data_IF_039443817678
#
_entry.id   IF_039443817678
#
_cell.length_a   1.000
_cell.length_b   1.000
_cell.length_c   1.000
_cell.angle_alpha   90.00
_cell.angle_beta   90.00
_cell.angle_gamma   90.00
#
_symmetry.space_group_name_H-M   'P 1'
#
loop_
_entity.id
_entity.type
_entity.pdbx_description
1 polymer ?
#
# COMPACT_ATOMS: atom_id res chain seq x y z
N UNK A 1 9.32 8.33 -5.73
CA UNK A 1 10.19 8.41 -4.28
C UNK A 1 9.38 7.92 -3.17
N UNK A 2 10.12 7.11 -2.32
CA UNK A 2 9.88 6.55 -1.28
C UNK A 2 8.73 7.58 -0.27
N UNK A 3 8.88 9.00 -0.58
CA UNK A 3 7.87 9.49 0.10
C UNK A 3 6.39 9.34 -0.04
N UNK A 4 6.04 8.76 -1.05
CA UNK A 4 4.49 8.43 -1.58
C UNK A 4 3.68 6.96 -0.93
N UNK A 5 4.70 6.18 -0.37
CA UNK A 5 4.36 5.05 0.34
C UNK A 5 4.20 5.07 1.89
N UNK A 6 4.83 5.97 2.37
CA UNK A 6 4.57 6.38 3.69
C UNK A 6 3.64 7.52 4.19
N UNK A 7 3.12 8.41 3.18
CA UNK A 7 2.28 9.18 3.15
C UNK A 7 0.33 9.08 3.64
N UNK A 8 0.35 7.79 3.24
CA UNK A 8 -1.41 6.99 3.58
C UNK A 8 -1.07 6.18 4.81
N UNK A 9 0.09 5.94 5.55
CA UNK A 9 0.02 5.73 6.45
C UNK A 9 0.06 6.04 7.75
N UNK A 10 -1.03 6.34 8.55
CA UNK A 10 -1.24 6.91 9.85
C UNK A 10 -0.76 5.69 10.96
N UNK A 11 -0.06 6.32 11.94
CA UNK A 11 0.38 5.42 13.15
C UNK A 11 0.47 6.35 14.49
N UNK A 12 -0.43 5.67 15.42
CA UNK A 12 -0.76 6.13 16.51
C UNK A 12 -1.05 5.66 17.21
N UNK A 13 -0.16 5.42 18.49
CA UNK A 13 0.00 4.91 19.88
C UNK A 13 -1.41 5.93 20.65
N UNK A 14 -2.01 5.27 21.91
CA UNK A 14 -3.06 5.68 23.50
C UNK A 14 -3.36 4.76 23.65
N UNK A 15 -3.35 5.38 25.06
CA UNK A 15 -4.00 4.37 26.27
C UNK A 15 -5.65 4.78 26.24
N UNK A 16 -6.57 4.13 25.25
CA UNK A 16 -7.95 4.56 25.35
C UNK A 16 -8.56 5.60 25.10
N UNK A 17 -7.85 6.87 24.89
CA UNK A 17 -8.48 7.85 24.01
C UNK A 17 -9.26 7.94 22.83
N UNK A 18 -10.86 8.57 23.67
CA UNK A 18 -11.68 8.63 22.81
C UNK A 18 -11.27 9.48 21.38
N UNK A 19 -12.14 8.72 20.08
CA UNK A 19 -11.69 9.14 18.89
C UNK A 19 -11.73 10.85 18.55
N UNK A 20 -12.66 11.52 19.71
CA UNK A 20 -13.10 12.61 19.34
C UNK A 20 -11.66 13.75 19.82
N UNK A 21 -11.29 12.85 20.85
CA UNK A 21 -10.24 13.41 21.39
C UNK A 21 -8.83 13.37 20.52
N UNK A 22 -8.85 12.57 19.44
CA UNK A 22 -7.79 11.82 18.97
C UNK A 22 -7.62 13.24 17.38
N UNK A 23 -9.24 13.17 17.20
CA UNK A 23 -9.66 13.88 16.05
C UNK A 23 -8.99 16.13 16.65
N UNK A 24 -9.56 16.31 17.59
CA UNK A 24 -8.59 17.18 18.19
C UNK A 24 -7.65 17.49 18.37
N UNK A 25 -6.77 16.49 19.01
CA UNK A 25 -5.17 16.56 18.56
C UNK A 25 -4.54 16.86 17.07
N UNK A 26 -5.18 15.83 15.91
CA UNK A 26 -4.56 16.06 14.88
C UNK A 26 -4.98 17.56 14.05
N UNK A 27 -6.29 18.03 14.16
CA UNK A 27 -6.41 19.08 14.02
C UNK A 27 -5.49 20.39 14.93
N UNK A 28 -5.39 20.29 16.36
CA UNK A 28 -4.60 21.04 17.14
C UNK A 28 -3.07 20.74 16.27
N UNK A 29 -2.61 20.36 15.75
CA UNK A 29 -1.09 19.63 15.34
C UNK A 29 -0.92 20.12 13.99
N UNK A 30 -2.13 20.19 13.09
CA UNK A 30 -2.22 20.67 11.38
C UNK A 30 -2.02 22.50 11.86
N UNK A 31 -3.02 23.03 12.89
CA UNK A 31 -3.12 24.26 12.95
C UNK A 31 -1.72 24.78 13.16
N UNK A 32 -0.84 24.38 14.18
CA UNK A 32 0.48 24.44 14.45
C UNK A 32 1.36 24.71 13.15
N UNK A 33 0.84 23.77 12.69
CA UNK A 33 1.92 23.21 11.34
C UNK A 33 1.70 24.56 10.03
N UNK A 34 0.32 25.11 10.21
CA UNK A 34 0.10 26.22 9.24
C UNK A 34 1.05 27.27 10.02
N UNK A 35 1.46 27.37 10.99
CA UNK A 35 1.48 28.79 11.64
C UNK A 35 3.49 28.75 11.68
N UNK A 36 4.37 27.36 11.39
CA UNK A 36 5.34 26.86 11.22
C UNK A 36 5.27 27.50 9.73
N UNK A 37 4.76 27.22 8.83
CA UNK A 37 4.88 27.09 7.27
C UNK A 37 4.71 28.50 6.83
N UNK A 38 4.02 29.08 7.66
CA UNK A 38 3.99 31.45 7.08
C UNK A 38 5.05 31.25 7.57
N UNK A 39 5.68 31.27 8.94
CA UNK A 39 7.26 31.23 9.23
C UNK A 39 8.57 31.06 8.42
N UNK A 40 8.01 29.86 7.99
CA UNK A 40 9.02 29.68 6.85
C UNK A 40 8.68 30.17 4.94
N UNK A 41 7.55 30.49 5.14
CA UNK A 41 7.26 31.02 3.97
C UNK A 41 8.00 32.61 3.41
N UNK A 42 7.64 33.52 4.91
CA UNK A 42 8.41 34.27 5.70
C UNK A 42 10.06 34.44 5.13
N UNK A 43 10.53 33.33 5.60
CA UNK A 43 11.81 33.45 5.43
C UNK A 43 12.15 33.17 4.09
N UNK A 44 11.50 32.56 3.20
CA UNK A 44 11.41 32.42 1.81
C UNK A 44 11.56 33.53 1.04
N UNK A 45 10.65 34.47 1.54
CA UNK A 45 10.83 35.94 0.88
C UNK A 45 11.59 36.30 1.22
N UNK A 46 12.69 36.43 2.19
CA UNK A 46 13.22 37.56 2.62
C UNK A 46 14.46 37.14 1.98
N UNK A 47 14.84 35.59 1.57
CA UNK A 47 16.08 34.85 1.58
C UNK A 47 16.23 33.49 0.48
N UNK A 48 14.61 33.27 0.12
CA UNK A 48 14.21 32.01 -0.74
C UNK A 48 15.31 32.61 -2.41
N UNK A 49 15.76 31.22 -2.78
CA UNK A 49 16.44 31.00 -3.79
C UNK A 49 15.61 30.74 -5.04
N UNK A 50 15.69 31.09 -6.10
CA UNK A 50 14.85 30.18 -7.90
C UNK A 50 14.95 29.09 -7.72
N UNK A 51 14.10 28.05 -7.91
CA UNK A 51 13.89 26.93 -7.90
C UNK A 51 14.36 26.57 -8.99
N UNK A 52 15.31 25.26 -8.93
CA UNK A 52 15.67 24.40 -10.40
C UNK A 52 14.61 24.26 -11.00
N UNK A 53 15.05 24.38 -12.55
CA UNK A 53 13.79 23.89 -13.63
C UNK A 53 14.09 22.28 -13.49
N UNK A 54 12.89 21.36 -13.40
CA UNK A 54 12.99 19.77 -13.38
C UNK A 54 11.52 19.13 -14.55
N UNK A 55 12.08 17.99 -14.84
CA UNK A 55 11.26 17.67 -16.28
C UNK A 55 10.80 16.97 -15.25
N UNK A 56 9.18 17.19 -15.28
CA UNK A 56 7.51 16.61 -14.24
C UNK A 56 7.78 15.29 -15.30
N UNK A 57 7.75 14.45 -14.38
CA UNK A 57 7.52 13.24 -14.34
C UNK A 57 6.15 12.66 -14.66
N UNK A 58 4.86 13.52 -14.52
CA UNK A 58 3.39 13.27 -15.00
C UNK A 58 3.35 13.21 -16.18
N UNK A 59 2.07 12.27 -16.47
CA UNK A 59 2.05 11.41 -17.44
C UNK A 59 0.94 13.04 -18.61
N UNK A 60 1.40 13.13 -19.32
CA UNK A 60 0.78 14.05 -20.25
C UNK A 60 -1.00 13.59 -20.33
N UNK A 61 -1.89 14.60 -20.55
CA UNK A 61 -3.46 14.12 -20.57
C UNK A 61 -3.77 13.77 -22.06
N UNK A 62 -2.63 14.61 -22.95
CA UNK A 62 -2.65 13.30 -24.16
C UNK A 62 -3.03 12.34 -24.15
N UNK A 63 -1.59 11.52 -23.88
CA UNK A 63 -0.94 10.31 -23.78
C UNK A 63 -2.71 9.31 -23.04
N UNK A 64 -3.45 9.92 -21.97
CA UNK A 64 -4.55 9.25 -21.44
C UNK A 64 -5.68 9.09 -22.40
N UNK A 65 -5.67 9.95 -23.44
CA UNK A 65 -6.90 10.39 -24.06
C UNK A 65 -6.52 9.35 -25.03
N UNK A 66 -5.81 9.07 -25.51
CA UNK A 66 -5.26 8.82 -26.92
C UNK A 66 -5.43 6.92 -25.97
N UNK A 67 -4.53 6.68 -25.46
CA UNK A 67 -4.56 5.14 -24.08
C UNK A 67 -6.28 4.80 -24.04
N UNK A 68 -7.47 5.68 -24.03
CA UNK A 68 -8.85 5.48 -24.32
C UNK A 68 -9.50 5.17 -24.96
N UNK A 69 -9.13 5.70 -26.02
CA UNK A 69 -9.30 5.58 -27.02
C UNK A 69 -8.97 4.18 -27.78
N UNK A 70 -8.11 3.37 -27.18
CA UNK A 70 -7.17 1.96 -27.41
C UNK A 70 -8.24 1.16 -26.18
N UNK A 71 -8.48 1.54 -25.21
CA UNK A 71 -9.08 0.80 -23.75
C UNK A 71 -9.65 1.35 -23.24
N UNK A 72 -11.03 1.19 -23.87
CA UNK A 72 -12.09 2.40 -22.83
C UNK A 72 -12.65 2.50 -21.39
N UNK A 73 -12.79 2.96 -20.78
CA UNK A 73 -13.46 3.27 -19.48
C UNK A 73 -13.69 1.59 -18.70
N UNK A 74 -15.17 1.26 -19.79
CA UNK A 74 -15.41 0.28 -19.48
C UNK A 74 -14.82 -0.99 -20.00
N UNK A 75 -13.78 -1.16 -20.30
CA UNK A 75 -13.11 -2.63 -20.51
C UNK A 75 -12.48 -2.19 -19.28
N UNK A 76 -11.61 -1.32 -18.88
CA UNK A 76 -10.73 -1.23 -17.33
C UNK A 76 -11.68 -1.38 -16.55
N UNK A 77 -12.99 -0.96 -16.80
CA UNK A 77 -13.68 -0.91 -15.26
C UNK A 77 -14.24 -2.69 -15.17
N UNK A 78 -14.39 -3.31 -16.67
CA UNK A 78 -14.65 -4.87 -16.08
C UNK A 78 -13.37 -5.84 -16.10
N UNK A 79 -11.82 -5.21 -16.51
CA UNK A 79 -10.91 -5.92 -16.36
C UNK A 79 -10.09 -5.99 -14.72
N UNK A 80 -11.02 -4.54 -13.90
CA UNK A 80 -10.70 -4.38 -12.47
C UNK A 80 -11.56 -4.73 -11.66
N UNK A 81 -13.00 -5.32 -11.94
CA UNK A 81 -14.20 -5.58 -11.30
C UNK A 81 -14.13 -7.18 -10.72
N UNK A 82 -13.40 -7.69 -10.22
CA UNK A 82 -13.28 -9.32 -9.71
C UNK A 82 -12.51 -9.38 -8.59
N UNK A 83 -13.31 -10.05 -7.59
CA UNK A 83 -12.92 -10.97 -6.46
C UNK A 83 -11.18 -11.98 -6.33
N UNK A 84 -11.01 -12.35 -7.93
CA UNK A 84 -9.71 -13.13 -7.51
C UNK A 84 -8.98 -11.68 -7.96
N UNK A 85 -7.48 -12.06 -7.51
CA UNK A 85 -6.62 -10.91 -7.46
C UNK A 85 -5.60 -11.62 -9.04
N UNK A 86 -5.46 -12.80 -9.14
CA UNK A 86 -4.89 -13.46 -10.48
C UNK A 86 -5.66 -13.56 -11.60
N UNK A 87 -7.28 -13.69 -11.54
CA UNK A 87 -8.26 -13.16 -12.94
C UNK A 87 -7.67 -11.52 -13.26
N UNK A 88 -7.96 -10.36 -12.18
CA UNK A 88 -7.51 -9.15 -12.23
C UNK A 88 -6.34 -8.66 -13.14
N UNK A 89 -5.22 -9.05 -12.49
CA UNK A 89 -3.90 -9.42 -13.08
C UNK A 89 -3.89 -9.96 -14.39
N UNK A 90 -4.46 -10.76 -14.65
CA UNK A 90 -4.24 -11.52 -16.00
C UNK A 90 -5.15 -10.18 -17.05
N UNK A 91 -6.23 -9.97 -16.74
CA UNK A 91 -7.02 -9.05 -17.41
C UNK A 91 -6.89 -7.79 -17.11
N UNK A 92 -5.76 -7.34 -16.59
CA UNK A 92 -4.84 -6.17 -17.05
C UNK A 92 -3.72 -6.24 -17.64
N UNK A 93 -3.68 -6.92 -17.54
CA UNK A 93 -2.13 -7.95 -18.50
C UNK A 93 -2.69 -7.03 -20.13
N UNK A 94 -3.37 -8.54 -20.42
CA UNK A 94 -4.53 -8.17 -21.49
C UNK A 94 -4.54 -6.98 -22.11
N UNK A 95 -4.69 -6.10 -20.97
CA UNK A 95 -5.23 -4.97 -21.84
C UNK A 95 -4.26 -4.24 -21.96
N UNK A 96 -3.30 -4.44 -20.77
CA UNK A 96 -1.76 -3.52 -21.39
C UNK A 96 -0.93 -3.94 -22.23
N UNK A 97 -0.92 -5.28 -22.80
CA UNK A 97 -0.52 -5.66 -24.10
C UNK A 97 -0.61 -5.16 -25.25
N UNK A 98 -2.14 -4.70 -25.18
CA UNK A 98 -3.23 -4.34 -26.35
C UNK A 98 -2.65 -2.95 -26.67
N UNK A 99 -1.93 -1.94 -25.32
CA UNK A 99 -1.78 -0.38 -25.25
C UNK A 99 -0.18 -0.62 -25.51
N UNK A 100 0.55 -1.37 -25.59
CA UNK A 100 1.79 -1.51 -25.63
C UNK A 100 2.10 -1.49 -27.05
N UNK A 101 1.26 -2.86 -27.66
CA UNK A 101 0.81 -2.99 -29.56
C UNK A 101 0.60 -1.85 -30.19
N UNK A 102 -0.02 -1.03 -29.53
CA UNK A 102 -1.03 0.08 -30.02
C UNK A 102 0.07 1.40 -29.91
N UNK A 103 0.96 1.44 -29.12
CA UNK A 103 2.08 2.82 -28.76
C UNK A 103 3.53 2.07 -29.39
N UNK A 104 3.55 1.06 -30.21
CA UNK A 104 4.89 0.37 -30.49
C UNK A 104 5.28 1.53 -31.45
N UNK A 105 4.98 1.98 -32.21
CA UNK A 105 5.72 2.92 -32.75
C UNK A 105 6.41 4.41 -32.50
N UNK A 106 5.83 4.46 -31.17
CA UNK A 106 6.14 5.64 -30.07
C UNK A 106 6.93 5.54 -29.02
N UNK A 107 8.57 5.52 -29.07
CA UNK A 107 9.38 5.06 -27.96
C UNK A 107 9.44 5.94 -26.73
N UNK A 108 8.65 7.39 -26.93
CA UNK A 108 8.63 8.18 -25.31
C UNK A 108 7.58 7.98 -25.11
N UNK A 109 6.73 7.17 -25.39
CA UNK A 109 5.47 6.98 -25.02
C UNK A 109 5.24 5.38 -24.23
N UNK A 110 6.08 4.41 -25.24
CA UNK A 110 6.40 3.59 -24.45
C UNK A 110 7.66 3.22 -23.13
N UNK A 111 8.32 4.32 -23.15
CA UNK A 111 8.97 4.43 -21.60
C UNK A 111 8.25 5.07 -20.51
N UNK A 112 6.64 5.34 -20.81
CA UNK A 112 6.13 6.10 -19.79
C UNK A 112 4.44 5.28 -19.34
N UNK A 113 4.57 4.82 -21.10
CA UNK A 113 3.35 3.49 -20.55
C UNK A 113 3.11 2.81 -19.29
N UNK A 114 3.87 1.97 -18.86
CA UNK A 114 4.00 1.23 -17.85
C UNK A 114 3.46 2.32 -16.09
N UNK A 115 3.26 3.21 -16.42
CA UNK A 115 3.28 4.50 -15.29
C UNK A 115 1.86 4.35 -16.23
N UNK A 116 1.68 5.37 -16.96
CA UNK A 116 0.40 5.99 -17.31
C UNK A 116 -0.75 4.44 -17.40
N UNK A 117 -0.41 3.52 -17.77
CA UNK A 117 -1.64 2.09 -17.43
C UNK A 117 -2.41 2.33 -15.98
N UNK A 118 -1.00 2.15 -14.98
CA UNK A 118 -0.89 2.26 -13.48
C UNK A 118 -2.19 3.04 -13.17
N UNK A 119 -1.46 4.30 -13.74
CA UNK A 119 -2.43 5.35 -13.45
C UNK A 119 -4.05 5.62 -13.96
N UNK A 120 -3.91 4.79 -15.17
CA UNK A 120 -5.78 4.33 -15.70
C UNK A 120 -6.25 3.67 -14.71
N UNK A 121 -5.53 2.52 -14.20
CA UNK A 121 -6.44 1.30 -13.63
C UNK A 121 -6.98 2.73 -12.43
N UNK A 122 -5.66 2.99 -11.47
CA UNK A 122 -6.10 4.11 -10.02
C UNK A 122 -6.91 4.71 -10.13
N UNK A 123 -6.69 5.59 -11.70
CA UNK A 123 -8.53 6.75 -11.98
C UNK A 123 -9.72 5.52 -11.90
N UNK A 124 -9.54 4.64 -12.93
CA UNK A 124 -11.10 3.87 -13.20
C UNK A 124 -11.30 3.32 -11.30
N UNK A 125 -10.21 2.75 -10.71
CA UNK A 125 -10.90 2.14 -9.44
C UNK A 125 -11.36 3.15 -8.54
N UNK A 126 -10.83 4.51 -8.42
CA UNK A 126 -11.29 5.38 -7.75
C UNK A 126 -11.93 6.35 -8.47
N UNK A 127 -12.72 6.16 -9.57
CA UNK A 127 -14.16 6.61 -9.78
C UNK A 127 -15.12 5.45 -9.65
N UNK A 128 -15.10 4.42 -9.32
CA UNK A 128 -16.13 3.14 -8.87
C UNK A 128 -16.35 2.91 -7.49
N UNK A 129 -14.78 3.65 -6.63
CA UNK A 129 -15.21 3.52 -5.32
C UNK A 129 -15.91 5.04 -5.19
N UNK A 130 -16.34 6.13 -5.29
CA UNK A 130 -15.92 7.04 -5.09
C UNK A 130 -17.59 7.45 -6.05
N UNK A 131 -17.57 7.49 -7.27
CA UNK A 131 -18.84 7.42 -7.90
C UNK A 131 -20.27 6.94 -8.05
N UNK A 132 -19.34 5.08 -8.11
CA UNK A 132 -20.57 4.24 -8.64
C UNK A 132 -20.50 3.64 -7.04
N UNK A 133 -19.76 3.70 -6.03
CA UNK A 133 -19.99 3.33 -5.24
C UNK A 133 -19.86 1.79 -4.59
N UNK A 134 -19.06 1.30 -5.81
CA UNK A 134 -18.82 -0.44 -5.93
C UNK A 134 -17.19 -0.13 -5.62
N UNK A 135 -16.67 -1.17 -5.11
CA UNK A 135 -15.32 -1.48 -4.67
C UNK A 135 -14.90 -2.71 -5.80
N UNK A 136 -13.60 -3.18 -6.17
CA UNK A 136 -12.91 -3.66 -7.52
C UNK A 136 -13.65 -5.18 -6.71
N UNK A 137 -13.97 -5.71 -5.58
CA UNK A 137 -13.86 -7.19 -5.15
C UNK A 137 -15.43 -7.29 -5.03
N UNK A 138 -16.24 -6.26 -5.68
CA UNK A 138 -17.89 -6.27 -5.15
C UNK A 138 -18.53 -6.22 -3.60
N UNK A 139 -17.42 -5.85 -3.15
CA UNK A 139 -18.34 -5.72 -1.67
C UNK A 139 -18.56 -4.23 -1.35
N UNK A 140 -19.59 -4.15 -0.44
CA UNK A 140 -19.92 -2.87 -0.01
C UNK A 140 -18.78 -1.70 0.63
N UNK A 141 -19.22 -0.70 0.62
CA UNK A 141 -17.91 0.04 0.57
C UNK A 141 -17.53 0.03 2.79
N UNK A 142 -18.56 -0.44 3.33
CA UNK A 142 -18.40 -0.27 4.62
C UNK A 142 -18.44 -1.82 5.41
N UNK A 143 -18.05 -2.51 3.91
CA UNK A 143 -18.04 -4.38 4.47
C UNK A 143 -16.69 -4.77 4.31
N UNK A 144 -16.41 -5.83 5.55
CA UNK A 144 -14.79 -5.88 5.55
C UNK A 144 -15.00 -7.47 5.24
N UNK A 145 -13.86 -7.75 4.87
CA UNK A 145 -13.12 -9.50 4.22
C UNK A 145 -13.56 -10.25 5.31
N UNK A 146 -14.15 -11.20 4.96
CA UNK A 146 -14.71 -13.02 5.58
C UNK A 146 -13.43 -12.91 6.38
N UNK A 147 -13.54 -12.83 7.68
CA UNK A 147 -12.38 -13.12 8.70
C UNK A 147 -13.16 -14.83 8.95
N UNK A 148 -11.58 -15.49 9.25
CA UNK A 148 -11.65 -17.03 10.18
C UNK A 148 -10.76 -16.66 10.98
N UNK A 149 -10.83 -17.84 12.23
CA UNK A 149 -9.08 -18.10 12.86
C UNK A 149 -9.98 -19.33 13.48
N UNK A 150 -8.79 -20.42 13.53
CA UNK A 150 -8.17 -21.69 13.63
C UNK A 150 -7.74 -21.77 14.91
N UNK A 151 -7.59 -22.76 15.64
CA UNK A 151 -6.36 -22.43 16.97
C UNK A 151 -6.48 -24.49 16.91
N UNK A 152 -5.28 -24.91 17.67
CA UNK A 152 -4.99 -26.00 17.50
C UNK A 152 -5.03 -26.95 16.65
N UNK A 153 -4.40 -26.40 15.36
CA UNK A 153 -4.59 -27.49 13.68
C UNK A 153 -3.44 -28.55 13.51
N UNK A 154 -2.29 -28.40 14.43
CA UNK A 154 -1.17 -29.50 14.29
C UNK A 154 -1.08 -29.88 15.84
N UNK A 155 -0.85 -31.33 15.92
CA UNK A 155 -0.94 -32.09 17.32
C UNK A 155 0.53 -32.32 17.95
N UNK A 156 1.43 -31.98 17.48
CA UNK A 156 2.62 -31.89 17.61
C UNK A 156 3.50 -30.76 18.08
N UNK A 157 2.34 -29.45 17.51
CA UNK A 157 3.37 -28.05 18.52
C UNK A 157 3.17 -27.71 19.85
N UNK A 158 3.82 -26.96 20.32
CA UNK A 158 3.17 -26.56 21.46
C UNK A 158 2.03 -25.16 21.58
N UNK A 159 1.55 -24.94 20.22
CA UNK A 159 0.28 -23.98 19.46
C UNK A 159 0.36 -24.12 18.14
N UNK A 160 -0.90 -23.90 17.62
CA UNK A 160 -0.60 -23.55 16.38
C UNK A 160 -2.35 -22.56 15.78
N UNK A 161 -2.28 -21.87 14.97
CA UNK A 161 -2.85 -21.06 15.14
C UNK A 161 -3.44 -20.62 13.25
N UNK A 162 -4.31 -20.15 12.34
CA UNK A 162 -4.60 -19.99 11.38
C UNK A 162 -5.33 -18.49 11.67
N UNK A 163 -5.32 -17.66 10.69
CA UNK A 163 -5.96 -16.51 10.60
C UNK A 163 -5.90 -16.50 9.27
N UNK A 164 -7.52 -16.63 8.88
CA UNK A 164 -7.84 -16.13 7.03
C UNK A 164 -8.26 -15.06 7.00
N UNK A 165 -8.47 -14.11 5.97
CA UNK A 165 -8.85 -12.91 5.62
C UNK A 165 -9.13 -12.67 4.32
N UNK A 166 -10.19 -13.07 3.93
CA UNK A 166 -10.43 -13.12 2.20
C UNK A 166 -9.71 -14.33 1.62
N UNK A 167 -9.06 -14.15 0.75
CA UNK A 167 -7.74 -15.10 0.10
C UNK A 167 -6.82 -15.01 0.66
N UNK A 168 -6.60 -13.99 1.74
CA UNK A 168 -4.82 -14.64 2.31
C UNK A 168 -5.01 -15.19 3.99
N UNK A 169 -4.14 -15.74 3.60
CA UNK A 169 -4.31 -16.80 4.78
C UNK A 169 -2.76 -16.69 5.91
N UNK A 170 -3.09 -17.07 7.32
CA UNK A 170 -1.42 -16.80 8.26
C UNK A 170 -1.61 -17.90 8.69
N UNK A 171 -0.65 -19.39 9.11
CA UNK A 171 -0.03 -20.12 9.73
C UNK A 171 0.51 -19.54 10.56
N UNK A 172 0.44 -19.52 12.04
CA UNK A 172 1.41 -18.98 13.02
C UNK A 172 1.24 -20.78 13.78
N UNK A 173 2.96 -20.65 14.36
CA UNK A 173 3.30 -22.05 14.80
C UNK A 173 3.75 -21.60 15.57
N UNK A 174 4.08 -22.02 16.87
CA UNK A 174 4.38 -21.69 18.51
C UNK A 174 5.32 -22.93 18.66
N UNK A 175 6.42 -22.65 19.03
CA UNK A 175 7.36 -23.40 19.96
C UNK A 175 8.06 -22.60 21.42
N UNK A 176 7.49 -23.52 22.85
CA UNK A 176 7.93 -22.74 23.73
C UNK A 176 9.22 -23.66 24.21
N UNK A 177 9.83 -22.88 24.36
CA UNK A 177 11.77 -23.32 24.60
C UNK A 177 12.20 -22.54 25.67
N UNK A 178 13.19 -22.82 26.32
CA UNK A 178 13.92 -22.30 27.40
C UNK A 178 14.84 -21.10 26.26
N UNK A 179 15.17 -20.28 27.44
CA UNK A 179 16.48 -19.17 26.52
C UNK A 179 17.61 -19.46 25.80
N UNK A 180 17.98 -20.57 26.35
CA UNK A 180 19.07 -21.24 25.62
C UNK A 180 19.06 -21.84 24.07
N UNK A 181 17.71 -21.77 23.89
CA UNK A 181 17.11 -22.09 22.88
C UNK A 181 16.74 -21.42 21.62
N UNK A 182 17.29 -20.03 21.64
CA UNK A 182 17.04 -18.89 20.99
C UNK A 182 17.63 -18.95 19.26
N UNK A 183 17.32 -18.63 18.25
CA UNK A 183 17.98 -18.41 17.07
C UNK A 183 19.33 -17.76 17.31
N UNK A 184 20.16 -18.10 17.07
CA UNK A 184 21.53 -17.52 16.62
C UNK A 184 21.44 -17.32 15.46
N UNK A 185 22.22 -15.69 14.78
CA UNK A 185 22.33 -15.34 13.62
C UNK A 185 23.64 -14.93 13.51
N UNK A 186 24.07 -15.95 13.29
CA UNK A 186 25.77 -15.75 13.32
C UNK A 186 26.40 -15.09 11.81
N UNK A 187 26.86 -13.88 11.70
CA UNK A 187 27.05 -13.10 10.42
C UNK A 187 28.79 -12.83 10.28
N UNK A 188 28.88 -11.76 9.62
CA UNK A 188 30.69 -11.75 9.60
C UNK A 188 31.25 -10.24 10.49
N UNK A 189 30.20 -10.02 11.09
CA UNK A 189 30.36 -8.84 12.34
C UNK A 189 30.57 -9.59 13.62
N UNK A 190 31.12 -8.83 14.41
CA UNK A 190 31.91 -9.00 15.93
C UNK A 190 30.71 -10.07 16.96
N UNK A 191 29.74 -9.26 16.82
CA UNK A 191 28.57 -9.69 17.26
C UNK A 191 27.62 -10.51 17.27
N UNK A 192 27.26 -11.59 17.74
CA UNK A 192 26.29 -12.77 17.93
C UNK A 192 24.80 -11.36 18.10
N UNK A 193 23.89 -11.92 17.32
CA UNK A 193 22.53 -11.57 17.55
C UNK A 193 21.83 -12.69 17.56
N UNK A 194 20.80 -12.58 19.09
CA UNK A 194 19.88 -13.83 19.42
C UNK A 194 18.67 -13.03 18.89
N UNK A 195 17.92 -14.03 18.18
CA UNK A 195 16.27 -14.17 17.98
C UNK A 195 15.40 -14.63 18.79
N UNK A 196 14.15 -14.04 19.56
CA UNK A 196 13.69 -15.14 20.57
C UNK A 196 12.36 -15.42 19.72
N UNK A 197 12.34 -14.50 18.52
CA UNK A 197 11.04 -15.66 17.73
C UNK A 197 11.16 -15.33 16.34
N UNK A 198 10.63 -15.92 15.14
CA UNK A 198 11.17 -15.73 14.23
C UNK A 198 9.67 -15.38 13.41
N UNK A 199 10.09 -14.23 12.86
CA UNK A 199 8.29 -13.73 12.25
C UNK A 199 8.56 -13.70 10.48
N UNK A 200 8.47 -14.79 10.15
CA UNK A 200 8.77 -14.52 8.30
C UNK A 200 7.63 -13.09 8.09
N UNK A 201 8.30 -12.29 7.37
CA UNK A 201 7.71 -10.77 7.07
C UNK A 201 6.78 -11.35 5.63
N UNK A 202 5.82 -11.47 5.64
CA UNK A 202 5.12 -11.34 4.18
C UNK A 202 4.81 -10.29 4.22
N UNK A 203 5.01 -9.80 2.89
CA UNK A 203 5.38 -8.69 2.49
C UNK A 203 3.67 -7.68 1.83
N UNK A 204 3.07 -8.43 2.46
CA UNK A 204 1.29 -8.76 2.29
C UNK A 204 0.70 -8.25 3.51
N UNK A 205 0.72 -7.10 3.62
CA UNK A 205 -0.22 -6.33 4.63
C UNK A 205 -0.82 -6.85 6.01
N UNK A 206 0.35 -7.14 6.59
CA UNK A 206 0.81 -7.46 8.26
C UNK A 206 1.81 -6.26 8.88
N UNK A 207 1.87 -5.22 8.32
CA UNK A 207 2.87 -4.06 9.56
C UNK A 207 1.40 -3.56 10.16
N UNK A 208 0.62 -4.91 11.31
CA UNK A 208 0.07 -4.30 12.43
C UNK A 208 1.01 -5.20 13.38
N UNK A 209 1.56 -3.85 14.22
CA UNK A 209 2.32 -4.41 15.37
C UNK A 209 3.60 -4.65 15.15
N UNK A 210 4.45 -4.62 14.81
CA UNK A 210 5.94 -4.67 15.56
C UNK A 210 5.48 -3.64 16.30
N UNK A 211 5.79 -4.71 17.40
CA UNK A 211 6.18 -3.67 18.84
C UNK A 211 7.90 -3.63 18.72
N UNK A 212 8.10 -2.24 18.69
CA UNK A 212 9.11 -1.81 19.06
C UNK A 212 9.33 -2.49 19.87
N UNK A 213 10.37 -3.35 20.58
CA UNK A 213 11.39 -3.17 21.55
C UNK A 213 12.74 -2.92 21.50
N UNK A 214 12.59 -1.63 22.06
CA UNK A 214 13.98 -0.85 22.29
C UNK A 214 14.71 -2.27 23.24
#
# INVERSE_FOLDING_TARGET
GLGDVYKRQIEAGANELPEAKMIEAIYLAHDVNQQIIGFFESIIEECGKEKHDYVSSAIPEELFAKMKEVVKPEEMEKAVFTDDKAERDANVSLLSERLVEAFQDDEEALAILPDAIYQYEKKTVRKMILKDHKRPDGRAIDEIRKLEAEVDLLPRVHGSAMFKRGQTQIMNITTLAPLSEVQKVEGLNEFETEKRYLHPVSYTHLRAHETRHD
#
